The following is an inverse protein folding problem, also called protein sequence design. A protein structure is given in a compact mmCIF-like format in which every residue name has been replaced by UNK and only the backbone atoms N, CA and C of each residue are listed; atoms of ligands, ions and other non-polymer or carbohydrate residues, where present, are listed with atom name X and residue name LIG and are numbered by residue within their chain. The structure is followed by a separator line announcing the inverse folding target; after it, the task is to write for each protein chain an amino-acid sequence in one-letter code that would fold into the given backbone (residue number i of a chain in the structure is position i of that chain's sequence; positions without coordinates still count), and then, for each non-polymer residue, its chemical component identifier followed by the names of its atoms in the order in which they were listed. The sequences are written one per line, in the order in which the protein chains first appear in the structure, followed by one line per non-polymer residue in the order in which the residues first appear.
data_IF_376329778416
#
_entry.id   IF_376329778416
#
_cell.length_a   1.000
_cell.length_b   1.000
_cell.length_c   1.000
_cell.angle_alpha   90.00
_cell.angle_beta   90.00
_cell.angle_gamma   90.00
#
_symmetry.space_group_name_H-M   'P 1'
#
loop_
_entity.id
_entity.type
_entity.pdbx_description
1 polymer ?
#
# COMPACT_ATOMS: atom_id res chain seq x y z
N UNK A 1 -2.15 0.31 -4.46
CA UNK A 1 -1.23 1.18 -5.51
C UNK A 1 -0.43 0.58 -6.47
N UNK A 2 0.26 1.33 -7.58
CA UNK A 2 1.07 0.45 -8.48
C UNK A 2 2.69 0.88 -8.29
N UNK A 3 3.89 0.03 -7.96
CA UNK A 3 5.05 1.09 -7.73
C UNK A 3 6.01 0.28 -8.64
N UNK A 4 6.48 1.29 -9.27
CA UNK A 4 7.63 0.30 -10.21
C UNK A 4 8.40 1.12 -11.07
N UNK A 5 9.42 1.10 -11.35
CA UNK A 5 10.76 1.59 -12.06
C UNK A 5 10.37 1.56 -13.59
N UNK A 6 10.45 2.73 -14.62
CA UNK A 6 10.40 2.28 -15.78
C UNK A 6 12.36 3.31 -16.47
N UNK A 7 11.73 3.27 -17.96
CA UNK A 7 13.18 4.80 -18.53
C UNK A 7 13.02 6.00 -17.86
N UNK A 8 12.06 6.20 -17.99
CA UNK A 8 11.45 7.58 -17.59
C UNK A 8 11.37 7.93 -15.82
N UNK A 9 12.03 6.68 -15.48
CA UNK A 9 12.06 7.11 -14.18
C UNK A 9 10.95 6.18 -12.95
N UNK A 10 10.49 6.68 -11.67
CA UNK A 10 9.33 5.85 -10.75
C UNK A 10 7.88 6.26 -11.38
N UNK A 11 6.93 5.19 -11.31
CA UNK A 11 5.76 5.23 -11.22
C UNK A 11 4.91 4.79 -9.81
N UNK A 12 4.55 5.47 -8.85
CA UNK A 12 4.23 5.21 -7.54
C UNK A 12 2.92 5.96 -7.27
N UNK A 13 1.74 5.68 -7.78
CA UNK A 13 -0.14 6.09 -7.65
C UNK A 13 -0.61 5.10 -7.15
N UNK A 14 -1.64 5.42 -6.61
CA UNK A 14 -2.67 4.90 -6.42
C UNK A 14 -3.62 4.05 -7.44
N UNK A 15 -4.34 2.82 -7.27
CA UNK A 15 -4.50 2.28 -8.46
C UNK A 15 -6.31 2.81 -8.70
N UNK A 16 -6.69 3.06 -9.90
CA UNK A 16 -8.05 3.32 -9.73
C UNK A 16 -9.29 2.25 -9.81
N UNK A 17 -8.50 1.13 -9.70
CA UNK A 17 -9.61 -0.18 -9.64
C UNK A 17 -10.06 -0.27 -8.23
N UNK A 18 -9.40 0.48 -7.31
CA UNK A 18 -9.55 0.51 -5.71
C UNK A 18 -11.10 1.58 -5.71
N UNK A 19 -10.91 2.27 -6.40
CA UNK A 19 -12.90 2.91 -6.73
C UNK A 19 -13.60 2.40 -7.73
N UNK A 20 -13.30 1.76 -8.04
CA UNK A 20 -14.04 0.81 -9.50
C UNK A 20 -14.02 1.71 -10.44
N UNK A 21 -12.94 2.16 -10.83
CA UNK A 21 -12.91 2.91 -12.34
C UNK A 21 -11.48 2.10 -13.09
N UNK A 22 -11.71 2.47 -14.47
CA UNK A 22 -10.54 1.96 -15.36
C UNK A 22 -9.17 2.43 -14.59
N UNK A 23 -7.66 1.73 -15.07
CA UNK A 23 -6.70 1.77 -14.71
C UNK A 23 -5.83 1.16 -15.90
N UNK A 24 -5.13 2.83 -16.21
CA UNK A 24 -4.06 2.55 -17.57
C UNK A 24 -3.08 1.35 -17.54
N UNK A 25 -2.76 1.41 -15.85
CA UNK A 25 -1.28 0.51 -15.77
C UNK A 25 -2.14 -0.85 -15.53
N UNK A 26 -2.93 -1.33 -14.94
CA UNK A 26 -3.68 -2.32 -15.07
C UNK A 26 -3.94 -3.04 -16.18
N UNK A 27 -4.76 -1.53 -17.53
CA UNK A 27 -5.10 -2.41 -18.84
C UNK A 27 -3.40 -2.71 -19.38
N UNK A 28 -2.28 -1.86 -19.87
CA UNK A 28 -0.89 -2.17 -20.02
C UNK A 28 -0.46 -3.49 -19.27
N UNK A 29 -0.86 -3.76 -18.35
CA UNK A 29 -0.33 -4.95 -17.77
C UNK A 29 -0.99 -6.44 -18.14
N UNK A 30 -2.21 -6.04 -18.52
CA UNK A 30 -3.07 -7.06 -18.92
C UNK A 30 -2.92 -7.22 -20.12
N UNK A 31 -2.55 -6.34 -21.19
CA UNK A 31 -1.71 -6.57 -22.89
C UNK A 31 -0.59 -7.35 -22.64
N UNK A 32 0.08 -6.57 -21.63
CA UNK A 32 1.73 -7.93 -21.52
C UNK A 32 1.77 -9.22 -21.18
N UNK A 33 0.67 -9.49 -20.60
CA UNK A 33 0.02 -11.03 -19.72
C UNK A 33 -0.20 -11.46 -21.05
N UNK A 34 -1.46 -11.14 -21.88
CA UNK A 34 -1.51 -11.55 -23.00
C UNK A 34 -0.61 -12.03 -23.97
N UNK A 35 -0.17 -11.35 -24.46
CA UNK A 35 1.34 -11.73 -25.44
C UNK A 35 2.06 -13.28 -24.89
N UNK A 36 1.54 -13.95 -24.29
CA UNK A 36 2.14 -15.04 -23.71
C UNK A 36 3.71 -15.22 -23.61
N UNK A 37 4.47 -14.30 -23.57
CA UNK A 37 5.78 -14.25 -24.03
C UNK A 37 6.57 -14.30 -21.81
N UNK A 38 7.13 -14.77 -21.45
CA UNK A 38 7.54 -15.18 -20.37
C UNK A 38 8.16 -13.37 -19.95
N UNK A 39 8.91 -12.97 -20.58
CA UNK A 39 9.57 -11.88 -20.42
C UNK A 39 8.23 -10.52 -20.04
N UNK A 40 7.76 -10.81 -20.94
CA UNK A 40 6.35 -9.76 -20.90
C UNK A 40 5.62 -9.57 -19.62
N UNK A 41 5.33 -11.53 -18.98
CA UNK A 41 4.52 -11.77 -18.10
C UNK A 41 5.55 -11.37 -17.15
N UNK A 42 6.98 -11.47 -16.60
CA UNK A 42 7.52 -11.21 -15.74
C UNK A 42 7.36 -9.32 -15.65
N UNK A 43 7.48 -8.94 -16.19
CA UNK A 43 7.29 -7.59 -16.57
C UNK A 43 5.61 -6.86 -15.78
N UNK A 44 4.57 -7.64 -16.45
CA UNK A 44 3.34 -7.26 -15.60
C UNK A 44 3.46 -8.27 -14.46
N UNK A 45 4.33 -8.69 -14.24
CA UNK A 45 4.15 -9.22 -12.44
C UNK A 45 5.14 -8.18 -11.55
N UNK A 46 6.06 -7.64 -11.93
CA UNK A 46 6.87 -6.39 -11.12
C UNK A 46 5.48 -5.61 -11.22
N UNK A 47 5.18 -5.46 -12.29
CA UNK A 47 4.35 -3.98 -12.14
C UNK A 47 3.01 -3.74 -11.62
N UNK A 48 2.58 -5.43 -11.26
CA UNK A 48 1.04 -5.64 -11.02
C UNK A 48 0.58 -4.80 -9.65
N UNK A 49 -0.27 -4.29 -9.36
CA UNK A 49 -0.88 -3.33 -8.12
C UNK A 49 -0.77 -4.40 -7.03
N UNK A 50 0.36 -3.76 -5.82
CA UNK A 50 0.06 -4.05 -4.78
C UNK A 50 -0.98 -3.73 -3.75
N UNK A 51 -1.94 -4.75 -3.26
CA UNK A 51 -3.02 -4.43 -2.24
C UNK A 51 -1.66 -4.10 -0.92
N UNK A 52 -2.55 -2.66 0.06
CA UNK A 52 -2.80 -3.04 1.12
C UNK A 52 -3.79 -2.23 1.96
N UNK A 53 -4.16 -3.06 3.13
CA UNK A 53 -4.98 -2.85 4.10
C UNK A 53 -4.39 -1.71 5.41
N UNK A 54 -5.34 -0.79 5.79
CA UNK A 54 -5.26 0.41 6.49
C UNK A 54 -6.21 -0.06 7.68
N UNK A 55 -5.90 -0.01 9.06
CA UNK A 55 -6.73 0.28 9.71
C UNK A 55 -6.00 0.82 11.14
N UNK A 56 -6.96 1.01 11.92
CA UNK A 56 -7.03 2.29 13.27
C UNK A 56 -6.57 0.70 13.95
N UNK A 57 -5.49 0.89 14.95
CA UNK A 57 -4.96 0.33 15.74
C UNK A 57 -4.66 0.74 17.54
N UNK A 58 -5.29 0.42 18.51
CA UNK A 58 -4.80 1.28 19.52
C UNK A 58 -3.51 0.36 20.12
N UNK A 59 -2.23 0.66 20.74
CA UNK A 59 -0.69 0.31 21.44
C UNK A 59 -1.44 -0.37 22.44
N UNK A 60 -1.34 -1.39 23.64
CA UNK A 60 -2.08 -1.68 24.48
C UNK A 60 -0.96 -2.37 24.96
N UNK A 61 0.29 -2.26 24.04
CA UNK A 61 1.74 -2.56 24.67
C UNK A 61 2.43 -2.74 23.70
N UNK A 62 3.82 -1.59 23.80
CA UNK A 62 5.21 -1.57 23.00
C UNK A 62 6.51 -1.89 23.80
N UNK A 63 6.92 -2.67 23.54
CA UNK A 63 8.31 -3.15 24.95
C UNK A 63 9.16 -2.46 24.07
N UNK A 64 9.40 -1.97 22.91
CA UNK A 64 10.75 -1.61 22.20
C UNK A 64 10.40 -0.45 21.86
N UNK A 65 8.94 0.40 21.93
CA UNK A 65 8.70 1.85 22.10
C UNK A 65 7.41 1.93 22.95
N UNK A 66 7.52 2.10 24.44
CA UNK A 66 6.53 2.23 25.28
C UNK A 66 5.79 3.49 25.23
N UNK A 67 6.07 4.36 24.62
CA UNK A 67 5.88 6.27 24.57
C UNK A 67 4.56 5.68 23.46
N UNK A 68 4.25 4.64 22.56
CA UNK A 68 3.03 4.61 21.78
C UNK A 68 2.05 3.91 22.56
N UNK A 69 2.34 3.28 23.81
CA UNK A 69 0.96 2.34 24.38
C UNK A 69 -0.01 3.83 24.46
N UNK A 70 -1.26 3.03 24.63
CA UNK A 70 -2.74 4.33 24.99
C UNK A 70 -2.46 4.93 24.01
N UNK A 71 -2.03 4.89 22.49
CA UNK A 71 -2.02 6.07 21.52
C UNK A 71 -2.97 4.87 20.24
N UNK A 72 -3.90 6.06 19.65
CA UNK A 72 -4.44 5.33 18.35
C UNK A 72 -3.34 5.69 17.20
N UNK A 73 -2.89 4.88 16.33
CA UNK A 73 -2.19 4.61 14.83
C UNK A 73 -3.07 4.17 13.78
N UNK A 74 -2.80 4.90 12.33
CA UNK A 74 -3.25 3.93 11.53
C UNK A 74 -2.18 2.91 11.22
N UNK A 75 -2.56 1.89 11.01
CA UNK A 75 -1.35 0.48 11.04
C UNK A 75 -1.25 -0.02 8.95
N UNK A 76 -0.75 0.20 8.50
CA UNK A 76 -0.40 -0.55 7.02
C UNK A 76 -0.24 -1.93 6.88
N UNK A 77 -1.24 -2.98 6.58
CA UNK A 77 -0.18 -4.44 6.39
C UNK A 77 -0.46 -4.88 4.98
N UNK A 78 0.00 -6.24 4.85
CA UNK A 78 -0.44 -6.86 3.55
C UNK A 78 -1.20 -7.89 4.05
N UNK A 79 -1.36 -9.26 3.16
CA UNK A 79 -2.09 -9.88 2.86
C UNK A 79 -2.15 -10.68 4.05
N UNK A 80 -0.57 -11.28 4.56
CA UNK A 80 -0.63 -12.10 5.89
C UNK A 80 -1.58 -11.89 6.59
N UNK A 81 -1.65 -9.84 7.31
CA UNK A 81 -1.89 -10.05 8.49
C UNK A 81 -3.63 -9.66 7.71
N UNK A 82 -4.19 -9.68 6.55
CA UNK A 82 -5.38 -9.04 6.33
C UNK A 82 -6.12 -10.71 6.15
N UNK A 83 -5.27 -11.62 6.07
CA UNK A 83 -5.72 -13.28 5.94
C UNK A 83 -6.18 -13.80 7.31
N UNK A 84 -5.31 -13.15 8.55
CA UNK A 84 -5.23 -13.96 9.68
C UNK A 84 -6.84 -12.91 10.42
N UNK A 85 -6.56 -11.59 9.75
CA UNK A 85 -8.13 -10.86 10.42
C UNK A 85 -9.63 -11.70 10.07
N UNK A 86 -9.60 -11.77 8.40
CA UNK A 86 -10.64 -12.18 8.38
C UNK A 86 -10.41 -13.73 8.22
N UNK A 87 -9.88 -14.48 8.73
CA UNK A 87 -10.30 -15.86 9.15
C UNK A 87 -10.76 -15.82 10.66
N UNK A 88 -10.73 -15.07 11.29
CA UNK A 88 -11.24 -14.88 12.89
C UNK A 88 -12.67 -14.10 12.14
N UNK A 89 -12.91 -13.41 11.38
CA UNK A 89 -13.96 -12.79 10.98
C UNK A 89 -15.25 -14.21 10.27
N UNK A 90 -14.44 -15.19 9.08
CA UNK A 90 -14.99 -16.19 8.98
C UNK A 90 -13.98 -17.17 8.75
N UNK A 91 -14.43 -17.96 10.10
CA UNK A 91 -13.46 -19.15 10.29
C UNK A 91 -13.71 -20.33 9.30
N UNK A 92 -12.54 -20.84 9.13
CA UNK A 92 -13.10 -22.14 7.76
C UNK A 92 -13.22 -23.21 7.93
N UNK A 93 -13.71 -23.41 9.06
CA UNK A 93 -13.72 -24.83 9.97
C UNK A 93 -15.15 -24.56 10.87
N UNK A 94 -16.00 -25.43 11.23
CA UNK A 94 -17.49 -25.38 12.31
C UNK A 94 -17.43 -25.45 13.69
N UNK A 95 -16.01 -25.96 14.00
CA UNK A 95 -15.12 -26.16 15.61
C UNK A 95 -14.65 -24.78 15.52
N UNK A 96 -14.52 -23.61 14.81
CA UNK A 96 -13.36 -21.98 15.22
C UNK A 96 -14.79 -21.07 15.79
N UNK A 97 -14.94 -20.62 16.52
CA UNK A 97 -15.92 -19.47 17.05
C UNK A 97 -15.13 -18.07 15.76
N UNK A 98 -16.75 -17.45 14.97
CA UNK A 98 -16.62 -16.64 14.60
C UNK A 98 -16.54 -15.22 15.54
N UNK A 99 -15.44 -14.47 15.49
CA UNK A 99 -15.60 -13.00 16.59
C UNK A 99 -15.22 -11.86 15.21
N UNK A 100 -15.54 -10.58 15.55
CA UNK A 100 -14.95 -9.52 15.42
C UNK A 100 -13.77 -8.76 15.77
N UNK A 101 -12.77 -9.21 15.42
CA UNK A 101 -11.37 -8.50 16.02
C UNK A 101 -11.15 -6.93 16.66
N UNK A 102 -11.90 -6.21 16.15
CA UNK A 102 -11.62 -4.65 15.84
C UNK A 102 -13.01 -4.24 17.07
N UNK A 103 -14.14 -5.59 17.36
CA UNK A 103 -14.66 -4.93 18.29
C UNK A 103 -13.96 -4.83 19.56
N UNK A 104 -14.77 -3.57 20.53
CA UNK A 104 -14.64 -2.99 21.49
C UNK A 104 -14.76 -3.49 22.92
N UNK A 105 -15.50 -4.57 22.89
CA UNK A 105 -15.79 -5.13 24.10
C UNK A 105 -15.80 -7.14 24.02
N UNK A 106 -16.17 -7.55 22.79
CA UNK A 106 -15.85 -8.71 22.02
C UNK A 106 -14.85 -9.28 21.16
N UNK A 107 -13.70 -8.68 20.88
CA UNK A 107 -12.99 -7.93 20.58
C UNK A 107 -11.97 -9.11 20.98
N UNK A 108 -10.30 -9.22 19.84
CA UNK A 108 -9.14 -9.70 20.73
C UNK A 108 -7.74 -8.84 20.32
N UNK A 109 -7.04 -8.89 21.04
CA UNK A 109 -5.76 -8.38 21.27
C UNK A 109 -4.57 -9.29 20.19
N UNK A 110 -4.45 -8.02 18.79
CA UNK A 110 -3.47 -8.82 17.96
C UNK A 110 -2.38 -8.76 18.00
N UNK A 111 -1.56 -9.84 18.74
CA UNK A 111 0.08 -9.86 19.10
C UNK A 111 0.74 -9.87 17.57
N UNK A 112 1.57 -8.73 17.12
CA UNK A 112 2.21 -8.54 16.07
C UNK A 112 3.70 -8.93 16.58
N UNK A 113 3.72 -10.32 15.46
CA UNK A 113 5.28 -10.75 15.66
C UNK A 113 5.79 -10.47 14.81
N UNK A 114 6.72 -10.14 14.73
CA UNK A 114 8.13 -10.25 13.48
C UNK A 114 8.98 -10.55 13.77
N UNK A 115 9.59 -11.50 12.59
CA UNK A 115 10.63 -12.54 11.98
C UNK A 115 11.42 -12.33 10.58
N UNK A 116 12.68 -12.18 10.96
CA UNK A 116 13.19 -12.35 9.28
C UNK A 116 13.27 -13.72 8.90
N UNK A 117 12.92 -14.69 7.83
CA UNK A 117 12.71 -15.77 7.24
C UNK A 117 13.64 -15.04 6.53
N UNK A 118 14.64 -16.43 5.35
CA UNK A 118 15.47 -16.14 4.26
C UNK A 118 16.01 -14.42 4.02
N UNK A 119 15.80 -13.85 5.22
CA UNK A 119 16.74 -12.76 4.61
C UNK A 119 15.46 -11.45 4.54
N UNK A 120 13.79 -12.30 4.68
CA UNK A 120 12.78 -11.14 4.58
C UNK A 120 12.00 -11.12 5.45
N UNK A 121 11.23 -10.07 5.89
CA UNK A 121 10.37 -9.77 6.88
C UNK A 121 8.93 -10.40 6.99
N UNK A 122 9.01 -11.56 7.81
CA UNK A 122 8.04 -12.11 8.00
C UNK A 122 6.73 -11.85 9.53
N UNK A 123 5.30 -11.79 8.95
CA UNK A 123 4.71 -11.84 10.30
C UNK A 123 3.49 -12.93 10.88
N UNK A 124 4.28 -14.42 9.81
CA UNK A 124 3.57 -15.31 10.28
C UNK A 124 3.14 -16.24 11.23
N UNK A 125 3.79 -15.64 12.43
CA UNK A 125 3.85 -16.02 13.98
C UNK A 125 3.13 -15.00 14.48
N UNK A 126 2.53 -14.04 13.54
CA UNK A 126 1.49 -13.02 14.30
C UNK A 126 -0.23 -13.87 14.34
N UNK A 127 -0.51 -13.88 16.06
CA UNK A 127 -1.59 -14.39 16.30
C UNK A 127 -2.48 -13.43 17.24
N UNK A 128 -3.91 -13.55 17.53
CA UNK A 128 -5.15 -13.07 18.42
C UNK A 128 -4.57 -13.82 19.83
N UNK A 129 -4.91 -12.98 21.09
CA UNK A 129 -5.14 -13.10 22.51
C UNK A 129 -6.98 -14.26 22.61
N UNK A 130 -7.04 -14.19 23.64
CA UNK A 130 -8.13 -14.78 23.70
C UNK A 130 -9.11 -13.01 23.83
N UNK A 131 -10.50 -13.65 23.47
CA UNK A 131 -11.62 -12.41 23.39
C UNK A 131 -11.38 -11.43 25.07
N UNK A 132 -11.56 -10.48 24.55
CA UNK A 132 -11.47 -9.48 26.10
C UNK A 132 -12.51 -7.90 25.86
N UNK A 133 -12.17 -7.35 26.54
CA UNK A 133 -12.69 -5.96 25.76
C UNK A 133 -11.26 -5.15 26.28
N UNK A 134 -11.57 -4.41 25.46
CA UNK A 134 -10.38 -3.35 25.15
C UNK A 134 -9.81 -2.66 25.97
N UNK A 135 -10.61 -2.07 26.88
CA UNK A 135 -10.52 -1.53 28.06
C UNK A 135 -11.64 -1.55 29.31
N UNK A 136 -11.52 -1.31 30.55
CA UNK A 136 -12.69 -1.20 31.79
C UNK A 136 -13.69 -1.09 32.13
N UNK A 137 -14.00 0.35 31.41
CA UNK A 137 -15.00 1.49 31.57
C UNK A 137 -14.85 1.92 29.84
N UNK A 138 -16.65 2.13 29.72
CA UNK A 138 -16.93 2.80 28.56
C UNK A 138 -16.84 4.30 28.40
N UNK A 139 -16.29 4.98 29.22
CA UNK A 139 -16.23 6.21 29.11
C UNK A 139 -14.18 5.66 28.52
N UNK A 140 -13.28 5.36 28.96
CA UNK A 140 -12.37 5.11 28.29
C UNK A 140 -12.23 4.50 26.80
N UNK A 141 -13.70 3.75 26.60
CA UNK A 141 -13.42 3.15 25.19
C UNK A 141 -14.30 4.60 24.06
N UNK A 142 -14.92 5.39 24.87
CA UNK A 142 -15.41 6.56 24.08
C UNK A 142 -14.20 7.30 23.87
N UNK A 143 -12.97 7.60 24.49
CA UNK A 143 -12.07 8.33 24.60
C UNK A 143 -11.03 7.88 23.51
N UNK A 144 -11.07 6.50 23.59
CA UNK A 144 -10.18 5.38 22.03
C UNK A 144 -10.83 5.80 20.76
N UNK A 145 -12.06 5.36 21.15
CA UNK A 145 -13.45 6.15 19.62
C UNK A 145 -12.68 7.12 19.42
N UNK A 146 -13.03 8.05 20.02
CA UNK A 146 -13.03 9.80 19.53
C UNK A 146 -11.23 9.96 18.74
N UNK A 147 -10.47 9.50 19.19
CA UNK A 147 -9.23 9.31 18.52
C UNK A 147 -9.02 8.50 16.99
N UNK A 148 -10.24 7.84 16.37
CA UNK A 148 -9.72 7.25 15.13
C UNK A 148 -10.11 7.82 13.93
N UNK A 149 -8.72 7.32 13.47
CA UNK A 149 -8.70 8.43 11.73
C UNK A 149 -9.94 8.07 11.11
N UNK A 150 -10.30 8.31 10.09
CA UNK A 150 -11.47 8.44 9.19
C UNK A 150 -10.70 8.00 8.25
N UNK A 151 -10.81 6.44 8.08
CA UNK A 151 -10.62 5.59 6.63
C UNK A 151 -11.01 5.58 5.59
N UNK A 152 -12.34 6.50 5.51
CA UNK A 152 -12.90 6.83 4.19
C UNK A 152 -11.87 8.00 3.26
N UNK A 153 -11.25 8.38 4.22
CA UNK A 153 -10.31 9.39 3.68
C UNK A 153 -9.46 9.00 2.13
N UNK A 154 -9.02 8.06 3.05
CA UNK A 154 -7.99 7.39 1.78
C UNK A 154 -8.32 6.46 0.63
N UNK A 155 -9.67 6.03 0.50
CA UNK A 155 -10.52 5.97 -0.58
C UNK A 155 -10.97 6.86 -1.11
N UNK A 156 -11.30 8.62 -1.22
CA UNK A 156 -12.00 9.48 -1.59
C UNK A 156 -11.58 9.64 -2.73
N UNK A 157 -11.99 9.99 -3.83
CA UNK A 157 -11.66 9.91 -5.12
C UNK A 157 -10.50 10.94 -5.77
N UNK A 158 -10.06 11.96 -4.70
CA UNK A 158 -9.33 13.07 -4.57
C UNK A 158 -8.23 12.71 -4.44
N UNK A 159 -7.91 11.44 -3.76
CA UNK A 159 -6.84 10.40 -3.62
C UNK A 159 -6.19 9.91 -4.78
N UNK A 160 -6.72 10.14 -5.83
CA UNK A 160 -6.35 9.25 -6.97
C UNK A 160 -6.43 10.08 -8.03
N UNK A 161 -5.67 10.43 -9.15
CA UNK A 161 -5.40 10.66 -10.43
C UNK A 161 -6.40 10.13 -11.50
N UNK A 162 -6.73 11.39 -12.17
CA UNK A 162 -7.64 10.66 -13.58
C UNK A 162 -6.91 9.26 -14.33
N UNK A 163 -7.64 9.30 -15.09
CA UNK A 163 -7.14 8.02 -16.23
C UNK A 163 -6.15 8.56 -16.94
N UNK A 164 -6.48 9.75 -17.64
CA UNK A 164 -6.04 10.28 -18.08
C UNK A 164 -4.31 11.25 -17.51
N UNK A 165 -4.61 11.52 -16.47
CA UNK A 165 -3.60 11.91 -16.08
C UNK A 165 -2.21 10.70 -15.37
N UNK A 166 -3.22 9.53 -15.00
CA UNK A 166 -2.55 8.46 -14.82
C UNK A 166 -2.02 7.74 -16.14
N UNK A 167 -2.29 7.79 -17.19
CA UNK A 167 -1.86 7.25 -18.17
C UNK A 167 -1.10 7.91 -18.78
N UNK A 168 -0.81 9.58 -18.78
CA UNK A 168 0.49 10.34 -19.43
C UNK A 168 1.63 9.60 -18.11
N UNK A 169 0.98 9.96 -16.59
CA UNK A 169 2.83 9.47 -16.22
C UNK A 169 2.87 8.10 -16.56
N UNK A 170 2.14 7.20 -17.00
CA UNK A 170 2.47 5.74 -17.08
C UNK A 170 3.35 5.96 -18.40
N UNK A 171 2.81 6.53 -19.65
CA UNK A 171 3.79 6.86 -21.02
C UNK A 171 4.80 7.35 -20.94
N UNK A 172 4.89 8.18 -19.72
CA UNK A 172 6.25 8.93 -19.28
C UNK A 172 7.26 8.21 -18.49
N UNK A 173 6.97 7.25 -17.88
CA UNK A 173 7.78 6.33 -17.40
C UNK A 173 8.19 5.41 -17.52
N UNK A 174 7.34 4.60 -18.98
CA UNK A 174 7.84 3.73 -19.76
C UNK A 174 8.45 4.21 -21.28
N UNK A 175 8.72 5.73 -21.18
CA UNK A 175 8.98 5.98 -22.19
C UNK A 175 8.78 6.35 -23.99
N UNK A 176 7.06 6.30 -23.35
CA UNK A 176 6.58 6.23 -24.94
C UNK A 176 6.33 7.31 -25.20
N UNK A 177 6.46 8.15 -24.45
CA UNK A 177 6.11 9.80 -24.99
C UNK A 177 7.46 10.38 -26.48
N UNK A 178 6.32 9.54 -27.55
CA UNK A 178 7.62 10.16 -28.93
C UNK A 178 7.78 12.17 -28.61
N UNK A 179 8.69 12.00 -28.41
CA UNK A 179 8.99 13.28 -28.87
C UNK A 179 8.16 13.94 -29.74
N UNK A 180 7.33 14.86 -29.25
CA UNK A 180 6.49 16.11 -30.27
C UNK A 180 7.69 16.99 -30.67
N UNK A 181 8.48 16.82 -31.44
CA UNK A 181 8.90 17.34 -32.77
C UNK A 181 8.47 18.96 -32.51
N UNK A 182 9.04 20.03 -31.36
CA UNK A 182 8.66 20.85 -31.15
C UNK A 182 9.35 21.74 -33.06
N UNK A 183 8.67 21.84 -33.75
CA UNK A 183 9.07 22.63 -34.25
C UNK A 183 9.39 24.07 -34.03
N UNK A 184 11.02 24.55 -34.23
CA UNK A 184 11.42 25.73 -33.50
C UNK A 184 10.52 27.01 -34.88
N UNK A 185 10.27 27.92 -33.94
CA UNK A 185 10.18 29.25 -34.35
C UNK A 185 10.92 29.87 -33.27
N UNK A 186 12.06 30.20 -33.96
CA UNK A 186 13.04 31.31 -33.94
C UNK A 186 12.22 32.37 -33.44
N UNK A 187 12.71 33.26 -32.08
CA UNK A 187 12.86 34.44 -31.93
C UNK A 187 13.59 34.39 -30.65
N UNK A 188 14.56 35.16 -30.93
CA UNK A 188 15.86 35.92 -30.17
C UNK A 188 15.30 36.75 -29.50
N UNK A 189 15.93 37.23 -27.73
CA UNK A 189 15.77 38.17 -27.51
C UNK A 189 16.32 38.13 -25.87
N UNK A 190 17.58 38.65 -25.84
CA UNK A 190 18.24 39.07 -25.09
C UNK A 190 17.61 39.71 -23.50
N UNK A 191 17.83 39.13 -22.86
CA UNK A 191 18.06 40.31 -21.72
C UNK A 191 18.52 39.63 -20.20
N UNK A 192 19.72 39.64 -20.28
CA UNK A 192 20.64 39.73 -18.71
C UNK A 192 19.88 40.75 -17.39
N UNK A 193 19.59 39.31 -16.23
CA UNK A 193 19.72 40.45 -14.86
C UNK A 193 19.92 39.16 -14.04
N UNK A 194 20.79 39.80 -13.02
CA UNK A 194 21.46 38.92 -11.94
C UNK A 194 20.23 38.35 -11.13
N UNK A 195 20.41 37.20 -10.48
CA UNK A 195 20.08 37.10 -9.14
C UNK A 195 21.42 35.99 -8.20
N UNK A 196 21.46 36.75 -7.13
CA UNK A 196 22.64 36.24 -6.30
C UNK A 196 21.79 35.58 -5.36
N UNK A 197 23.00 33.82 -5.21
CA UNK A 197 22.69 32.84 -4.53
C UNK A 197 22.91 33.17 -3.03
N UNK A 198 21.93 32.89 -1.91
CA UNK A 198 21.91 32.70 -0.82
C UNK A 198 22.62 31.80 -0.22
N UNK A 199 23.95 31.36 0.65
CA UNK A 199 24.90 30.14 0.76
C UNK A 199 23.88 29.55 1.86
N UNK A 200 23.91 28.52 1.74
CA UNK A 200 23.21 27.56 2.56
C UNK A 200 24.18 26.88 3.30
N UNK A 201 24.19 27.02 4.53
CA UNK A 201 24.93 26.56 5.56
C UNK A 201 25.31 24.71 5.45
N UNK A 202 25.93 24.04 5.55
CA UNK A 202 25.55 22.70 5.55
C UNK A 202 25.00 22.20 6.93
N UNK A 203 24.24 21.78 7.17
CA UNK A 203 23.79 20.72 8.07
C UNK A 203 24.10 18.91 8.10
N UNK A 204 24.30 18.74 9.21
CA UNK A 204 24.79 17.09 8.63
C UNK A 204 24.05 16.73 8.68
N UNK A 205 23.84 15.61 8.28
CA UNK A 205 22.43 14.39 7.56
C UNK A 205 22.25 13.40 8.76
N UNK A 206 21.16 13.91 8.77
CA UNK A 206 20.58 12.54 10.02
C UNK A 206 20.82 11.17 9.37
N UNK A 207 20.56 10.47 10.15
CA UNK A 207 21.07 8.96 9.60
C UNK A 207 19.36 8.48 9.02
N UNK A 208 19.81 7.80 8.00
CA UNK A 208 18.98 7.30 7.07
C UNK A 208 18.25 5.94 7.63
N UNK A 209 16.79 5.81 7.54
CA UNK A 209 16.05 4.58 8.09
C UNK A 209 16.98 3.43 7.07
N UNK A 210 17.36 2.18 7.84
CA UNK A 210 17.57 1.50 7.00
C UNK A 210 16.18 0.51 6.77
N UNK A 211 15.77 0.80 5.31
CA UNK A 211 14.39 -0.13 4.64
C UNK A 211 15.21 -1.22 4.68
N UNK A 212 14.51 -2.29 5.31
CA UNK A 212 14.81 -3.47 5.53
C UNK A 212 13.81 -4.08 4.14
N UNK A 213 14.45 -4.87 2.86
CA UNK A 213 13.73 -5.71 1.67
C UNK A 213 12.76 -6.43 2.38
N UNK A 214 11.60 -6.13 1.89
CA UNK A 214 10.38 -6.84 1.98
C UNK A 214 10.41 -7.98 0.33
N UNK A 215 9.82 -9.22 0.95
CA UNK A 215 9.66 -9.81 -0.04
C UNK A 215 9.22 -10.02 -0.86
N UNK A 216 8.61 -9.77 -1.88
CA UNK A 216 7.76 -9.86 -3.19
C UNK A 216 7.64 -10.79 -3.61
N UNK A 217 8.34 -12.37 -3.54
CA UNK A 217 7.67 -13.54 -4.06
C UNK A 217 6.70 -14.33 -3.17
N UNK A 218 5.98 -13.66 -2.25
CA UNK A 218 4.44 -14.23 -2.02
C UNK A 218 3.49 -14.28 -3.20
N UNK A 219 3.55 -15.59 -4.17
CA UNK A 219 2.45 -16.05 -4.77
C UNK A 219 1.15 -15.31 -4.47
N UNK A 220 0.61 -14.27 -4.86
CA UNK A 220 -0.85 -13.53 -5.01
C UNK A 220 -1.63 -14.66 -5.38
N UNK A 221 -2.37 -15.42 -4.70
CA UNK A 221 -3.04 -16.13 -4.75
C UNK A 221 -4.46 -15.48 -5.93
N UNK A 222 -4.42 -14.27 -5.70
CA UNK A 222 -5.49 -13.72 -6.62
C UNK A 222 -5.64 -13.59 -8.06
N UNK A 223 -4.04 -14.19 -8.46
CA UNK A 223 -4.38 -15.10 -9.55
C UNK A 223 -4.98 -16.27 -10.20
N UNK A 224 -5.24 -17.25 -8.91
CA UNK A 224 -5.98 -18.10 -9.08
C UNK A 224 -7.45 -18.37 -9.04
N UNK A 225 -7.82 -16.68 -8.12
CA UNK A 225 -9.02 -16.75 -8.02
C UNK A 225 -9.91 -16.12 -9.38
N UNK A 226 -8.78 -15.40 -10.20
CA UNK A 226 -9.71 -14.34 -11.49
C UNK A 226 -9.52 -15.89 -12.84
N UNK A 227 -8.45 -16.92 -12.46
CA UNK A 227 -8.74 -17.91 -13.13
C UNK A 227 -9.89 -18.95 -13.05
N UNK A 228 -9.45 -19.03 -12.08
CA UNK A 228 -11.46 -19.59 -11.74
C UNK A 228 -12.49 -18.86 -12.06
N UNK A 229 -12.51 -18.05 -12.02
CA UNK A 229 -14.24 -16.93 -12.36
C UNK A 229 -13.66 -17.46 -14.18
N UNK A 230 -12.55 -17.38 -14.98
CA UNK A 230 -12.73 -17.11 -16.17
C UNK A 230 -13.13 -18.62 -16.95
N UNK A 231 -13.14 -19.82 -16.20
CA UNK A 231 -13.79 -21.05 -16.34
C UNK A 231 -14.87 -21.53 -15.99
N UNK A 232 -15.73 -20.91 -15.25
CA UNK A 232 -16.93 -20.73 -14.87
C UNK A 232 -17.73 -19.94 -15.82
N UNK A 233 -17.55 -19.22 -16.93
CA UNK A 233 -18.13 -18.86 -17.71
C UNK A 233 -18.30 -19.28 -19.24
#
# INVERSE_FOLDING_TARGET
NHGFKGPGGWLIDNCLTTINKQCPVCESNTELWSTGSQDNQNLARDRKRKLKFLSNIYVVKDPANPDNEGKVFLYSYGKKIFDKLNEAMNPNFEDESRYNPFDFWDGANFKLKYRTVDGYGNYDKSEFDSQEALADDDSELETIYNQLYSLQEFVSEEKFKSYEQLKERLDRVLGLQQSAVSVETDFVSDDSSYYTEPTQTKSAPAPEPKSVPYNEDEEDDSISYFERLADES
#
